data_IF_810002685078
#
_entry.id   IF_810002685078
#
_cell.length_a   1.000
_cell.length_b   1.000
_cell.length_c   1.000
_cell.angle_alpha   90.00
_cell.angle_beta   90.00
_cell.angle_gamma   90.00
#
_symmetry.space_group_name_H-M   'P 1'
#
loop_
_entity.id
_entity.type
_entity.pdbx_description
1 polymer ?
#
# COMPACT_ATOMS: atom_id res chain seq x y z
N UNK A 1 20.52 8.34 6.24
CA UNK A 1 21.01 8.94 7.49
C UNK A 1 21.04 7.58 8.45
N UNK A 2 21.25 6.32 8.23
CA UNK A 2 21.94 4.97 8.41
C UNK A 2 23.35 4.78 8.56
N UNK A 3 23.85 5.32 7.79
CA UNK A 3 25.28 4.87 7.57
C UNK A 3 26.33 5.33 8.82
N UNK A 4 25.68 7.17 9.25
CA UNK A 4 26.86 7.81 10.41
C UNK A 4 26.56 6.68 11.40
N UNK A 5 25.28 5.96 12.33
CA UNK A 5 25.05 4.95 12.94
C UNK A 5 25.95 3.78 13.02
N UNK A 6 25.98 3.14 11.67
CA UNK A 6 26.18 2.04 11.30
C UNK A 6 27.96 2.06 11.57
N UNK A 7 28.69 3.09 10.61
CA UNK A 7 30.12 3.79 10.89
C UNK A 7 30.37 3.72 11.97
N UNK A 8 29.75 4.23 13.56
CA UNK A 8 29.71 4.59 14.84
C UNK A 8 30.20 3.49 15.07
N UNK A 9 29.14 2.53 15.15
CA UNK A 9 29.04 1.10 15.76
C UNK A 9 30.06 0.29 14.90
N UNK A 10 31.05 0.46 13.77
CA UNK A 10 31.95 -0.67 13.22
C UNK A 10 31.07 -1.33 12.72
N UNK A 11 29.83 -1.37 12.49
CA UNK A 11 29.05 -2.23 11.98
C UNK A 11 28.75 -2.24 10.34
N UNK A 12 30.06 -2.07 9.65
CA UNK A 12 30.38 -1.85 8.07
C UNK A 12 29.89 -2.93 7.39
N UNK A 13 29.20 -3.66 6.44
CA UNK A 13 28.92 -4.87 6.08
C UNK A 13 30.40 -5.36 5.52
N UNK A 14 31.15 -6.71 5.51
CA UNK A 14 32.37 -6.87 5.29
C UNK A 14 32.35 -6.79 3.91
N UNK A 15 31.38 -7.00 2.88
CA UNK A 15 31.21 -7.00 1.75
C UNK A 15 31.98 -5.44 0.45
N UNK A 16 32.85 -5.70 -0.55
CA UNK A 16 32.57 -4.76 -1.36
C UNK A 16 31.60 -3.73 -1.41
N UNK A 17 31.72 -1.97 -1.76
CA UNK A 17 30.36 -1.25 -1.95
C UNK A 17 29.78 -1.78 -2.86
N UNK A 18 29.87 -2.12 -4.01
CA UNK A 18 28.76 -2.78 -4.98
C UNK A 18 28.35 -3.78 -4.38
N UNK A 19 28.60 -4.90 -3.97
CA UNK A 19 27.91 -5.81 -3.33
C UNK A 19 26.91 -5.54 -1.97
N UNK A 20 27.57 -4.69 -1.27
CA UNK A 20 26.43 -3.80 0.04
C UNK A 20 25.64 -3.33 -0.90
N UNK A 21 25.78 -2.41 -1.77
CA UNK A 21 24.66 -1.33 -2.57
C UNK A 21 23.60 -2.62 -2.96
N UNK A 22 24.31 -3.54 -3.81
CA UNK A 22 23.25 -4.77 -4.58
C UNK A 22 22.51 -4.73 -3.39
N UNK A 23 23.10 -5.43 -2.32
CA UNK A 23 22.04 -6.59 -1.08
C UNK A 23 21.32 -5.43 -0.55
N UNK A 24 21.61 -4.41 -0.43
CA UNK A 24 20.44 -3.19 0.03
C UNK A 24 19.28 -2.52 -0.80
N UNK A 25 19.89 -2.76 -2.28
CA UNK A 25 18.52 -2.54 -2.95
C UNK A 25 17.40 -3.79 -3.48
N UNK A 26 18.62 -5.18 -3.28
CA UNK A 26 17.23 -5.96 -2.96
C UNK A 26 16.35 -6.14 -1.93
N UNK A 27 16.99 -5.97 -0.44
CA UNK A 27 16.57 -5.78 0.65
C UNK A 27 15.42 -4.83 0.95
N UNK A 28 15.49 -3.36 0.13
CA UNK A 28 14.31 -2.30 0.25
C UNK A 28 12.82 -2.91 -0.16
N UNK A 29 12.52 -3.55 -1.38
CA UNK A 29 11.33 -3.97 -1.77
C UNK A 29 10.88 -4.92 -0.87
N UNK A 30 11.27 -5.65 0.06
CA UNK A 30 11.08 -6.86 0.68
C UNK A 30 10.46 -6.10 1.91
N UNK A 31 11.59 -4.89 1.86
CA UNK A 31 10.78 -4.46 3.43
C UNK A 31 9.68 -3.01 3.16
N UNK A 32 8.97 -3.00 2.15
CA UNK A 32 8.35 -2.32 1.71
C UNK A 32 6.80 -2.63 2.36
N UNK A 33 6.51 -3.95 1.64
CA UNK A 33 5.14 -4.55 2.43
C UNK A 33 4.57 -4.07 3.59
N UNK A 34 5.66 -4.27 4.77
CA UNK A 34 5.64 -4.11 6.03
C UNK A 34 5.33 -2.83 6.57
N UNK A 35 6.39 -1.55 5.95
CA UNK A 35 5.62 -0.16 5.85
C UNK A 35 4.35 0.46 5.25
N UNK A 36 3.94 -0.48 4.71
CA UNK A 36 3.01 0.14 3.65
C UNK A 36 1.21 -0.10 4.09
N UNK A 37 1.83 -1.93 5.55
CA UNK A 37 1.02 -2.37 5.85
C UNK A 37 0.84 -1.59 7.25
N UNK A 38 1.48 -0.99 7.67
CA UNK A 38 1.83 -0.54 8.98
C UNK A 38 0.66 1.09 8.37
N UNK A 39 1.18 2.08 7.74
CA UNK A 39 0.61 2.58 7.01
C UNK A 39 -1.33 1.94 6.33
N UNK A 40 -1.41 1.08 6.45
CA UNK A 40 -2.86 0.25 5.78
C UNK A 40 -3.95 0.40 7.51
N UNK A 41 -3.00 0.25 8.10
CA UNK A 41 -3.90 -0.23 9.56
C UNK A 41 -3.89 1.26 9.85
N UNK A 42 -2.99 2.67 10.05
CA UNK A 42 -3.28 3.50 10.73
C UNK A 42 -4.72 4.33 9.92
N UNK A 43 -4.84 3.97 8.34
CA UNK A 43 -5.32 5.06 7.72
C UNK A 43 -6.73 4.48 7.28
N UNK A 44 -6.58 2.90 7.14
CA UNK A 44 -8.01 2.18 6.82
C UNK A 44 -8.56 1.29 8.20
N UNK A 45 -7.72 0.75 9.11
CA UNK A 45 -8.08 -0.15 10.55
C UNK A 45 -8.60 0.86 11.52
N UNK A 46 -8.29 2.38 11.37
CA UNK A 46 -8.28 3.18 12.16
C UNK A 46 -8.32 2.96 13.41
N UNK A 47 -6.85 2.45 13.36
CA UNK A 47 -5.77 1.73 15.05
C UNK A 47 -4.02 1.98 14.13
N UNK A 48 -3.94 1.09 15.23
CA UNK A 48 -1.89 0.66 14.57
C UNK A 48 -2.00 -0.76 14.57
N UNK A 49 -0.70 -1.11 14.72
CA UNK A 49 0.24 -2.57 15.32
C UNK A 49 0.12 -2.97 16.57
N UNK A 50 -0.63 -1.56 17.42
CA UNK A 50 0.04 -2.00 18.95
C UNK A 50 -0.87 -2.36 19.40
N UNK A 51 -0.88 -3.37 20.30
CA UNK A 51 -1.94 -4.11 20.86
C UNK A 51 -2.77 -3.33 21.92
N UNK A 52 -2.77 -2.53 22.02
CA UNK A 52 -3.45 -1.45 23.04
C UNK A 52 -3.97 -0.14 22.52
N UNK A 53 -3.85 -0.70 20.62
CA UNK A 53 -4.95 0.34 19.29
C UNK A 53 -5.58 -0.35 18.25
N UNK A 54 -5.41 -1.10 18.40
CA UNK A 54 -5.98 -2.60 17.47
C UNK A 54 -6.76 -2.11 16.43
N UNK A 55 -6.62 -2.93 14.68
CA UNK A 55 -7.53 -1.82 13.87
C UNK A 55 -9.12 -2.37 14.40
N UNK A 56 -9.47 -1.59 14.21
CA UNK A 56 -11.48 -1.43 14.02
C UNK A 56 -12.46 -2.47 13.06
N UNK A 57 -11.31 -2.18 12.13
CA UNK A 57 -11.60 -2.92 10.41
C UNK A 57 -11.06 -4.16 10.30
N UNK A 58 -11.41 -4.87 9.65
CA UNK A 58 -10.74 -5.94 8.87
C UNK A 58 -10.19 -5.45 7.88
N UNK A 59 -8.89 -5.22 7.76
CA UNK A 59 -7.82 -4.34 6.90
C UNK A 59 -7.51 -5.51 5.55
N UNK A 60 -8.18 -5.35 4.30
CA UNK A 60 -8.25 -6.24 3.07
C UNK A 60 -7.48 -5.50 1.59
N UNK A 61 -7.30 -3.97 2.18
CA UNK A 61 -6.06 -3.37 1.00
C UNK A 61 -4.69 -3.43 1.17
N UNK A 62 -4.59 -2.45 0.38
CA UNK A 62 -2.98 -2.76 0.51
C UNK A 62 -2.14 -3.75 0.18
N UNK A 63 -1.35 -4.18 0.76
CA UNK A 63 -0.23 -5.27 1.33
C UNK A 63 -0.90 -6.33 1.67
N UNK A 64 -2.15 -5.91 2.80
CA UNK A 64 -2.79 -7.39 3.28
C UNK A 64 -3.81 -8.08 1.89
N UNK A 65 -4.12 -7.21 0.68
CA UNK A 65 -4.62 -7.90 -0.26
C UNK A 65 -4.02 -9.21 -0.79
N UNK A 66 -2.34 -8.82 -0.28
CA UNK A 66 -1.25 -9.92 -1.18
C UNK A 66 -1.12 -11.36 -0.50
N UNK A 67 -0.77 -10.72 1.10
CA UNK A 67 -0.25 -11.66 2.05
C UNK A 67 -1.06 -11.33 3.36
N UNK A 68 -1.07 -12.18 3.85
CA UNK A 68 -1.94 -11.90 5.08
C UNK A 68 -1.06 -10.98 6.20
N UNK A 69 0.22 -11.61 6.39
CA UNK A 69 0.87 -11.12 7.39
C UNK A 69 2.37 -10.28 6.55
N UNK A 70 1.76 -9.04 6.33
CA UNK A 70 2.85 -8.33 5.38
C UNK A 70 4.43 -7.84 6.43
N UNK A 71 3.98 -7.34 7.30
CA UNK A 71 4.36 -7.10 8.35
C UNK A 71 5.40 -8.12 8.77
N UNK A 72 4.88 -9.27 9.47
CA UNK A 72 6.06 -10.34 9.90
C UNK A 72 6.83 -10.76 8.93
N UNK A 73 6.68 -11.17 7.57
CA UNK A 73 7.17 -11.39 6.24
C UNK A 73 8.17 -10.15 5.90
N UNK A 74 8.15 -9.03 6.19
CA UNK A 74 9.01 -8.08 5.94
C UNK A 74 10.33 -8.38 7.36
N UNK A 75 9.39 -8.39 8.20
CA UNK A 75 10.99 -8.85 9.26
C UNK A 75 11.63 -9.75 9.44
N UNK A 76 10.79 -10.54 9.17
CA UNK A 76 11.38 -12.01 8.81
C UNK A 76 12.40 -11.60 7.53
N UNK A 77 12.46 -11.63 6.55
CA UNK A 77 13.05 -10.84 5.11
C UNK A 77 13.85 -9.94 5.69
N UNK A 78 13.81 -9.25 6.84
CA UNK A 78 14.96 -8.14 7.20
C UNK A 78 15.80 -9.06 7.81
N UNK A 79 15.75 -9.42 8.79
CA UNK A 79 16.66 -10.13 9.43
C UNK A 79 17.36 -11.13 8.10
N UNK A 80 16.76 -11.89 7.58
CA UNK A 80 17.69 -12.58 6.51
C UNK A 80 18.80 -11.91 6.03
N UNK A 81 18.32 -11.05 4.97
CA UNK A 81 18.68 -9.55 4.52
C UNK A 81 20.15 -9.06 5.51
N UNK A 82 19.87 -8.71 6.56
CA UNK A 82 20.63 -8.30 7.32
C UNK A 82 21.39 -9.47 7.91
N UNK A 83 21.60 -10.59 8.17
CA UNK A 83 21.84 -11.70 8.24
C UNK A 83 23.29 -11.75 6.97
N UNK A 84 22.57 -11.35 5.95
CA UNK A 84 23.28 -11.88 4.44
C UNK A 84 24.36 -10.32 4.43
N UNK A 85 23.67 -9.45 4.04
CA UNK A 85 24.57 -8.35 4.68
C UNK A 85 25.58 -7.90 5.17
N UNK A 86 25.44 -8.42 6.85
CA UNK A 86 26.33 -8.06 7.75
C UNK A 86 27.37 -9.58 7.92
N UNK A 87 27.04 -10.71 6.83
CA UNK A 87 27.63 -12.00 7.28
C UNK A 87 27.84 -12.58 8.53
N UNK A 88 26.51 -11.84 9.70
CA UNK A 88 26.86 -12.16 10.95
C UNK A 88 25.05 -13.55 10.72
N UNK A 89 25.48 -14.86 11.55
CA UNK A 89 24.49 -15.46 11.53
C UNK A 89 23.52 -16.06 12.82
N UNK A 90 24.00 -15.01 13.44
CA UNK A 90 23.58 -14.50 14.91
C UNK A 90 21.85 -14.09 14.13
N UNK A 91 21.66 -13.20 13.16
CA UNK A 91 20.47 -12.77 12.81
C UNK A 91 20.08 -13.69 11.95
N UNK A 92 20.46 -14.93 11.35
CA UNK A 92 19.37 -15.76 11.04
C UNK A 92 18.64 -16.79 12.31
N UNK A 93 19.16 -16.86 13.55
CA UNK A 93 18.26 -17.01 14.73
C UNK A 93 17.62 -16.04 14.84
N UNK A 94 17.77 -14.64 15.12
CA UNK A 94 16.66 -13.58 14.55
C UNK A 94 15.38 -13.80 13.63
N UNK A 95 15.84 -14.07 12.65
CA UNK A 95 15.08 -14.64 11.59
C UNK A 95 14.13 -15.87 12.07
N UNK A 96 14.64 -16.87 12.28
CA UNK A 96 13.81 -18.38 12.80
C UNK A 96 12.86 -18.00 13.62
N UNK A 97 13.06 -17.16 14.78
CA UNK A 97 12.45 -16.85 16.36
C UNK A 97 11.20 -15.83 15.99
N UNK A 98 11.34 -14.75 14.93
CA UNK A 98 10.33 -14.23 14.42
C UNK A 98 9.60 -14.94 13.74
N UNK A 99 10.58 -15.67 12.85
CA UNK A 99 9.25 -16.55 11.75
C UNK A 99 8.43 -17.68 13.30
N UNK A 100 8.98 -18.83 13.59
CA UNK A 100 8.53 -19.37 14.65
C UNK A 100 7.56 -18.61 16.01
N UNK A 101 7.64 -17.37 16.07
CA UNK A 101 6.89 -16.65 17.05
C UNK A 101 5.40 -16.44 16.19
N UNK A 102 5.88 -15.73 14.74
CA UNK A 102 4.62 -15.67 13.91
C UNK A 102 3.80 -16.53 13.41
N UNK A 103 4.01 -17.65 12.97
CA UNK A 103 3.42 -18.92 12.66
C UNK A 103 3.02 -19.35 13.53
N UNK A 104 3.52 -19.64 14.91
CA UNK A 104 2.88 -20.29 15.83
C UNK A 104 2.22 -19.29 16.63
N UNK A 105 2.86 -18.88 17.73
CA UNK A 105 1.97 -17.98 18.41
C UNK A 105 0.81 -16.71 18.23
N UNK A 106 1.56 -15.94 17.58
CA UNK A 106 0.85 -15.23 16.92
C UNK A 106 -0.46 -15.54 16.10
N UNK A 107 0.17 -15.72 14.98
CA UNK A 107 -1.08 -16.75 13.97
C UNK A 107 -2.02 -17.33 15.06
N UNK A 108 -1.92 -18.19 16.09
CA UNK A 108 -2.94 -18.55 16.63
C UNK A 108 -3.70 -17.43 17.25
N UNK A 109 -2.92 -16.81 18.35
CA UNK A 109 -3.96 -15.98 18.98
C UNK A 109 -4.57 -14.73 17.63
N UNK A 110 -4.09 -14.17 17.11
CA UNK A 110 -4.31 -13.22 16.18
C UNK A 110 -6.10 -14.45 15.34
N UNK A 111 -5.95 -15.86 14.82
CA UNK A 111 -6.93 -15.99 14.51
C UNK A 111 -8.50 -16.01 15.42
N UNK A 112 -8.05 -16.29 16.47
CA UNK A 112 -8.53 -16.42 17.70
C UNK A 112 -9.74 -14.86 17.63
N UNK A 113 -9.04 -14.17 18.02
CA UNK A 113 -9.65 -12.59 18.46
C UNK A 113 -10.14 -12.27 16.60
N UNK A 114 -9.39 -12.21 15.42
CA UNK A 114 -10.31 -12.01 14.60
C UNK A 114 -11.55 -12.73 14.27
N UNK A 115 -11.27 -14.56 14.29
CA UNK A 115 -12.82 -14.94 14.09
C UNK A 115 -14.08 -13.96 15.21
N UNK A 116 -13.49 -13.86 16.23
CA UNK A 116 -14.54 -13.52 17.43
C UNK A 116 -14.85 -11.90 16.81
N UNK A 117 -14.40 -11.53 16.29
CA UNK A 117 -14.14 -9.89 15.91
C UNK A 117 -15.23 -9.61 14.54
N UNK A 118 -14.91 -10.36 13.55
CA UNK A 118 -15.38 -10.64 12.13
C UNK A 118 -15.82 -11.33 11.36
N UNK A 119 -15.91 -12.88 12.38
CA UNK A 119 -16.29 -14.11 12.04
C UNK A 119 -16.41 -14.53 10.26
N UNK A 120 -17.62 -14.64 9.64
CA UNK A 120 -17.52 -15.63 8.65
C UNK A 120 -16.41 -14.56 7.69
N UNK A 121 -16.50 -13.37 7.43
CA UNK A 121 -15.62 -12.49 6.76
C UNK A 121 -14.05 -12.22 7.01
N UNK A 122 -13.68 -12.94 8.25
CA UNK A 122 -12.39 -13.33 8.56
C UNK A 122 -11.85 -14.84 7.74
N UNK A 123 -13.07 -15.43 8.04
CA UNK A 123 -12.98 -16.84 7.15
C UNK A 123 -12.48 -17.58 6.00
N UNK A 124 -12.93 -16.06 5.33
CA UNK A 124 -13.47 -16.10 3.68
C UNK A 124 -11.96 -15.41 3.49
N UNK A 125 -11.46 -13.83 4.31
CA UNK A 125 -10.06 -13.54 3.41
C UNK A 125 -9.25 -14.78 4.21
N UNK A 126 -9.32 -15.42 5.05
CA UNK A 126 -8.04 -16.19 5.55
C UNK A 126 -7.91 -17.35 4.75
N UNK A 127 -9.01 -17.98 4.17
CA UNK A 127 -8.75 -19.08 2.85
C UNK A 127 -8.42 -18.23 1.38
N UNK A 128 -8.08 -17.44 0.96
CA UNK A 128 -7.94 -16.93 0.00
C UNK A 128 -6.70 -16.53 -0.17
N UNK A 129 -6.41 -15.40 1.46
CA UNK A 129 -5.47 -15.09 1.23
C UNK A 129 -4.15 -15.70 2.07
N UNK A 130 -3.10 -15.98 1.76
CA UNK A 130 -1.76 -16.61 2.48
C UNK A 130 -1.08 -16.25 3.31
N UNK A 131 -0.89 -16.67 4.90
CA UNK A 131 -0.35 -16.33 5.52
C UNK A 131 1.27 -15.48 5.27
N UNK A 132 2.06 -16.17 4.31
CA UNK A 132 3.59 -16.16 4.06
C UNK A 132 3.65 -15.90 2.69
N UNK A 133 3.07 -16.39 1.70
CA UNK A 133 3.38 -16.22 0.31
C UNK A 133 2.18 -15.58 -0.62
N UNK A 134 2.76 -14.16 -0.68
CA UNK A 134 2.22 -13.18 -1.51
C UNK A 134 1.44 -13.63 -2.39
N UNK A 135 0.48 -13.52 -3.52
CA UNK A 135 -0.04 -13.57 -4.73
C UNK A 135 0.61 -12.64 -5.12
N UNK A 136 0.29 -13.05 -6.61
CA UNK A 136 0.50 -12.27 -7.71
C UNK A 136 -0.49 -11.35 -8.13
N UNK A 137 -1.78 -11.37 -8.48
CA UNK A 137 -2.57 -10.21 -8.11
C UNK A 137 -3.20 -10.77 -7.21
N UNK A 138 -3.93 -9.24 -6.94
CA UNK A 138 -4.19 -9.07 -5.72
C UNK A 138 -5.38 -9.83 -5.26
N UNK A 139 -5.88 -10.12 -3.62
CA UNK A 139 -7.81 -10.69 -3.55
C UNK A 139 -8.69 -10.28 -4.35
N UNK A 140 -9.61 -10.52 -5.12
CA UNK A 140 -10.42 -10.02 -5.42
C UNK A 140 -11.51 -9.39 -4.57
N UNK A 141 -11.58 -9.90 -3.13
CA UNK A 141 -12.74 -9.65 -2.46
C UNK A 141 -12.12 -8.18 -1.14
N UNK A 142 -10.91 -8.32 -1.86
CA UNK A 142 -10.03 -7.06 -1.36
C UNK A 142 -10.96 -5.42 -0.95
N UNK A 143 -10.60 -5.01 -0.16
CA UNK A 143 -11.35 -3.75 -0.26
C UNK A 143 -11.74 -2.63 -1.32
N UNK A 144 -12.94 -2.42 -1.91
CA UNK A 144 -13.40 -1.85 -3.13
C UNK A 144 -12.77 -0.83 -3.00
N UNK A 145 -12.63 0.46 -4.19
CA UNK A 145 -12.70 1.37 -4.72
C UNK A 145 -12.15 1.84 -5.86
N UNK A 146 -12.81 3.30 -5.99
CA UNK A 146 -13.20 3.91 -7.00
C UNK A 146 -12.39 5.04 -7.26
N UNK A 147 -11.39 5.06 -8.75
CA UNK A 147 -10.97 6.33 -9.19
C UNK A 147 -11.58 6.98 -9.93
N UNK A 148 -11.55 7.95 -9.60
CA UNK A 148 -11.87 9.54 -10.28
C UNK A 148 -11.10 9.92 -11.41
N UNK A 149 -11.28 9.82 -12.91
CA UNK A 149 -10.08 10.23 -13.61
C UNK A 149 -10.70 11.38 -14.59
N UNK A 150 -10.10 12.50 -14.55
CA UNK A 150 -10.42 13.84 -15.71
C UNK A 150 -10.57 12.98 -17.12
N UNK A 151 -11.62 13.28 -17.62
CA UNK A 151 -12.48 12.78 -19.10
C UNK A 151 -11.84 13.93 -20.04
N UNK A 152 -11.52 15.40 -19.39
CA UNK A 152 -11.42 16.35 -20.17
C UNK A 152 -9.87 16.74 -20.18
N UNK A 153 -8.74 15.88 -19.72
CA UNK A 153 -7.34 16.00 -19.51
C UNK A 153 -6.53 14.69 -20.52
N UNK A 154 -5.96 15.11 -21.74
CA UNK A 154 -5.45 13.65 -22.76
C UNK A 154 -4.81 12.98 -21.86
N UNK A 155 -3.89 13.39 -21.25
CA UNK A 155 -2.90 12.59 -20.36
C UNK A 155 -3.53 11.28 -19.00
N UNK A 156 -4.71 12.15 -18.87
CA UNK A 156 -5.58 11.72 -17.21
C UNK A 156 -6.05 10.73 -18.09
N UNK A 157 -7.33 10.90 -19.24
CA UNK A 157 -8.12 9.48 -20.34
C UNK A 157 -7.16 8.59 -20.68
N UNK A 158 -5.83 8.91 -21.15
CA UNK A 158 -4.88 7.98 -21.56
C UNK A 158 -4.09 7.13 -20.22
N UNK A 159 -4.16 7.95 -19.29
CA UNK A 159 -3.67 6.88 -18.08
C UNK A 159 -4.77 6.03 -17.40
N UNK A 160 -5.93 6.36 -17.82
CA UNK A 160 -7.25 5.79 -17.29
C UNK A 160 -7.42 4.47 -18.51
N UNK A 161 -6.88 4.61 -19.67
CA UNK A 161 -7.23 3.68 -20.86
C UNK A 161 -6.09 2.49 -20.25
N UNK A 162 -4.90 2.68 -20.06
CA UNK A 162 -3.84 2.39 -19.68
C UNK A 162 -3.98 1.63 -17.87
N UNK A 163 -4.39 1.85 -17.18
CA UNK A 163 -5.22 1.46 -15.96
C UNK A 163 -5.72 0.21 -16.31
N UNK A 164 -7.03 0.86 -17.12
CA UNK A 164 -8.10 -0.48 -17.74
C UNK A 164 -7.37 -1.77 -18.09
N UNK A 165 -6.96 -1.34 -19.24
CA UNK A 165 -6.09 -2.47 -20.30
C UNK A 165 -5.40 -3.45 -19.06
N UNK A 166 -4.94 -3.02 -18.03
CA UNK A 166 -4.47 -3.98 -17.14
C UNK A 166 -5.41 -4.62 -16.10
N UNK A 167 -6.80 -4.88 -16.32
CA UNK A 167 -7.97 -5.36 -15.31
C UNK A 167 -7.83 -4.99 -14.30
N UNK A 168 -7.31 -4.26 -13.09
CA UNK A 168 -7.61 -3.52 -11.76
C UNK A 168 -8.73 -4.48 -10.74
N UNK A 169 -7.86 -4.99 -9.82
CA UNK A 169 -8.83 -6.21 -9.13
C UNK A 169 -9.85 -5.10 -8.00
N UNK A 170 -11.33 -5.04 -8.24
CA UNK A 170 -11.83 -4.03 -6.97
C UNK A 170 -11.56 -2.83 -7.62
N UNK A 171 -11.14 -2.20 -8.12
CA UNK A 171 -10.83 -1.13 -8.39
C UNK A 171 -11.85 -0.54 -9.75
N UNK A 172 -13.08 0.05 -9.55
CA UNK A 172 -13.49 1.25 -10.51
C UNK A 172 -13.06 2.58 -10.93
N UNK A 173 -13.26 2.77 -12.58
CA UNK A 173 -12.77 4.28 -13.01
C UNK A 173 -14.02 4.77 -13.18
N UNK A 174 -13.92 6.19 -12.99
CA UNK A 174 -14.95 6.92 -13.25
C UNK A 174 -14.85 8.12 -13.72
N UNK A 175 -15.15 8.88 -14.72
CA UNK A 175 -15.01 10.34 -14.96
C UNK A 175 -15.18 11.25 -13.73
N UNK A 176 -14.22 12.17 -13.52
CA UNK A 176 -14.26 12.75 -12.69
C UNK A 176 -15.38 13.91 -12.16
N UNK A 177 -15.28 14.03 -13.33
CA UNK A 177 -16.91 15.53 -13.53
C UNK A 177 -17.94 14.47 -12.81
N UNK A 178 -17.80 13.25 -12.75
CA UNK A 178 -19.20 12.69 -11.99
C UNK A 178 -19.05 12.61 -10.70
N UNK A 179 -17.87 13.13 -9.47
CA UNK A 179 -17.50 13.11 -8.11
C UNK A 179 -18.54 13.77 -7.46
N UNK A 180 -19.12 13.64 -6.42
CA UNK A 180 -19.84 14.59 -5.77
C UNK A 180 -19.37 15.42 -4.87
N UNK A 181 -18.40 16.50 -5.31
CA UNK A 181 -17.54 17.12 -4.74
C UNK A 181 -16.67 18.22 -6.08
N UNK A 182 -15.58 18.96 -5.60
CA UNK A 182 -14.26 19.67 -6.48
C UNK A 182 -13.34 18.64 -6.78
N UNK A 183 -13.49 17.27 -7.45
CA UNK A 183 -12.06 16.56 -7.41
C UNK A 183 -10.74 17.37 -8.09
N UNK A 184 -10.15 16.90 -7.45
CA UNK A 184 -8.52 16.74 -8.98
C UNK A 184 -8.60 15.74 -9.39
N UNK A 185 -7.83 16.32 -11.16
CA UNK A 185 -7.78 15.45 -12.23
C UNK A 185 -7.75 13.86 -12.22
N UNK A 186 -7.06 13.69 -10.62
CA UNK A 186 -6.87 12.22 -10.21
C UNK A 186 -7.27 12.38 -8.81
N UNK A 187 -8.32 11.21 -8.72
CA UNK A 187 -8.63 11.07 -7.20
C UNK A 187 -9.30 10.24 -6.81
N UNK A 188 -8.81 9.26 -5.35
CA UNK A 188 -8.48 7.90 -4.71
C UNK A 188 -9.57 7.95 -3.93
N UNK A 189 -10.91 6.70 -4.26
CA UNK A 189 -12.02 6.88 -2.78
C UNK A 189 -12.05 5.33 -2.36
N UNK A 190 -12.07 4.94 -1.16
CA UNK A 190 -12.19 3.74 -0.74
C UNK A 190 -12.86 3.02 -0.13
N UNK A 191 -13.65 1.89 0.20
CA UNK A 191 -14.85 1.77 0.85
C UNK A 191 -14.71 1.91 2.53
N UNK A 192 -13.02 1.79 2.69
CA UNK A 192 -12.64 1.73 4.53
C UNK A 192 -12.33 3.55 4.24
N UNK A 193 -12.51 4.59 3.68
CA UNK A 193 -12.84 5.73 4.15
C UNK A 193 -11.09 6.23 3.73
N UNK A 194 -10.33 5.19 2.68
CA UNK A 194 -9.10 6.16 2.45
C UNK A 194 -9.13 6.96 1.40
N UNK A 195 -9.21 8.17 1.38
CA UNK A 195 -8.97 9.07 0.08
C UNK A 195 -7.44 9.97 -0.22
N UNK A 196 -6.94 9.75 -1.03
CA UNK A 196 -6.03 10.27 -2.11
C UNK A 196 -6.23 10.99 -3.66
N UNK A 197 -5.46 11.89 -3.75
CA UNK A 197 -5.23 12.43 -4.95
C UNK A 197 -4.02 13.04 -5.48
N UNK A 198 -3.87 12.97 -7.08
CA UNK A 198 -2.73 13.32 -7.54
C UNK A 198 -1.88 12.22 -7.70
N UNK A 199 -0.61 12.35 -7.64
CA UNK A 199 0.10 10.81 -7.65
C UNK A 199 -0.08 10.06 -6.44
N UNK A 200 -0.36 10.37 -5.52
CA UNK A 200 -0.62 9.53 -4.61
C UNK A 200 -2.21 8.69 -4.28
N UNK A 201 -3.06 9.08 -5.53
CA UNK A 201 -4.50 8.47 -6.20
C UNK A 201 -3.51 7.63 -6.74
N UNK A 202 -2.92 7.75 -7.53
CA UNK A 202 -2.10 7.10 -8.96
C UNK A 202 -1.64 5.89 -7.83
N UNK A 203 -0.75 5.70 -7.50
CA UNK A 203 0.30 5.21 -6.27
C UNK A 203 -0.92 4.33 -5.65
N UNK A 204 -2.58 4.48 -4.97
CA UNK A 204 -3.21 3.90 -4.66
C UNK A 204 -4.01 2.81 -5.49
N UNK A 205 -3.97 3.08 -7.22
CA UNK A 205 -4.79 2.63 -8.04
C UNK A 205 -3.57 1.28 -8.02
N UNK A 206 -2.20 1.38 -8.40
CA UNK A 206 -1.24 0.76 -8.71
C UNK A 206 -1.44 -0.75 -8.07
N UNK A 207 -2.24 -0.36 -6.69
CA UNK A 207 -2.27 -1.45 -5.74
C UNK A 207 -2.95 -2.01 -6.35
N UNK A 208 -3.95 -2.11 -6.94
CA UNK A 208 -5.02 -3.13 -7.28
C UNK A 208 -4.55 -3.75 -8.70
N UNK A 209 -3.38 -3.87 -9.43
CA UNK A 209 -3.02 -4.41 -10.63
C UNK A 209 -2.88 -5.72 -10.18
N UNK A 210 -1.06 -5.77 -10.13
CA UNK A 210 -0.48 -7.39 -9.42
C UNK A 210 0.79 -6.68 -8.55
N UNK A 211 0.99 -7.33 -8.24
CA UNK A 211 2.29 -7.24 -6.81
C UNK A 211 3.59 -6.36 -7.11
N UNK A 212 3.76 -6.74 -8.57
CA UNK A 212 5.22 -5.75 -9.05
C UNK A 212 4.75 -4.44 -9.04
N UNK A 213 3.59 -3.85 -9.66
CA UNK A 213 2.71 -2.57 -9.42
C UNK A 213 2.51 -1.88 -8.08
N UNK A 214 2.29 -3.33 -7.53
CA UNK A 214 1.93 -2.41 -5.60
C UNK A 214 2.97 -2.35 -5.45
N UNK A 215 4.26 -2.76 -5.67
CA UNK A 215 5.63 -1.89 -4.58
C UNK A 215 5.99 -0.89 -5.32
N UNK A 216 5.74 -0.92 -6.53
CA UNK A 216 5.83 0.96 -7.21
C UNK A 216 5.18 1.78 -6.50
N UNK A 217 3.48 1.64 -6.51
CA UNK A 217 2.83 2.16 -5.62
C UNK A 217 3.21 2.51 -3.86
N UNK A 218 3.73 1.71 -3.65
CA UNK A 218 4.05 1.40 -2.40
C UNK A 218 5.16 2.56 -2.19
N UNK A 219 6.49 2.06 -3.03
CA UNK A 219 7.46 3.01 -3.00
C UNK A 219 6.76 4.42 -2.95
N UNK A 220 6.41 4.44 -4.68
CA UNK A 220 5.26 6.01 -4.76
C UNK A 220 5.32 6.15 -3.58
N UNK A 221 4.03 5.62 -2.71
CA UNK A 221 3.02 6.25 -1.67
C UNK A 221 3.97 6.76 -0.42
N UNK A 222 5.51 6.37 -0.49
CA UNK A 222 6.27 6.85 0.65
C UNK A 222 5.87 8.61 1.46
N UNK A 223 6.32 8.42 2.16
CA UNK A 223 6.04 9.88 2.73
C UNK A 223 7.77 10.59 1.96
N UNK A 224 7.61 12.04 2.08
CA UNK A 224 8.86 12.31 1.13
C UNK A 224 8.33 11.98 -0.73
N UNK A 225 8.52 10.74 -1.02
CA UNK A 225 8.64 10.25 -2.44
C UNK A 225 7.39 10.74 -2.91
N UNK A 226 6.61 10.27 -2.07
CA UNK A 226 5.38 11.41 -3.21
C UNK A 226 4.85 12.79 -3.05
N UNK A 227 5.46 13.38 -2.31
CA UNK A 227 5.63 14.61 -2.54
C UNK A 227 6.57 15.04 -3.89
N UNK A 228 7.87 14.82 -3.41
CA UNK A 228 8.77 14.67 -4.83
C UNK A 228 8.08 14.78 -6.10
N UNK A 229 7.83 13.51 -6.37
CA UNK A 229 6.53 12.84 -7.37
C UNK A 229 5.69 13.44 -7.75
N UNK A 230 4.76 14.49 -6.59
CA UNK A 230 4.06 15.07 -7.02
C UNK A 230 4.34 16.61 -7.85
N UNK A 231 5.44 17.14 -6.88
CA UNK A 231 6.44 18.11 -7.39
C UNK A 231 6.61 18.19 -8.92
N UNK A 232 7.55 17.20 -9.33
CA UNK A 232 7.89 16.60 -10.93
C UNK A 232 6.59 16.63 -12.11
N UNK A 233 5.83 16.38 -11.12
CA UNK A 233 4.45 15.57 -12.43
C UNK A 233 3.63 17.58 -11.97
N UNK A 234 3.65 17.45 -10.84
CA UNK A 234 3.20 19.09 -11.48
C UNK A 234 4.09 19.94 -12.38
N UNK A 235 5.53 20.45 -12.48
CA UNK A 235 6.15 20.68 -13.30
C UNK A 235 6.12 20.32 -15.22
N UNK A 236 5.88 18.91 -15.16
CA UNK A 236 5.12 18.42 -16.34
C UNK A 236 3.85 18.79 -17.06
N UNK A 237 3.36 19.33 -16.58
CA UNK A 237 1.88 19.91 -17.01
C UNK A 237 0.73 19.47 -15.98
N UNK A 238 1.07 18.02 -15.23
CA UNK A 238 -0.09 17.53 -14.75
C UNK A 238 -0.73 18.02 -12.89
N UNK A 239 -0.02 19.10 -12.85
CA UNK A 239 -0.52 20.04 -11.62
C UNK A 239 -1.78 19.92 -11.26
N UNK A 240 -1.90 20.50 -10.41
CA UNK A 240 -3.73 20.26 -9.60
C UNK A 240 -4.72 21.48 -10.61
N UNK A 241 -5.54 20.58 -11.32
CA UNK A 241 -6.47 21.43 -11.79
C UNK A 241 -7.95 20.77 -10.66
N UNK A 242 -8.63 21.86 -10.09
CA UNK A 242 -9.66 21.40 -9.62
C UNK A 242 -10.92 21.22 -11.33
N UNK A 243 -11.71 20.28 -10.93
CA UNK A 243 -12.67 20.33 -11.84
C UNK A 243 -13.81 20.60 -11.26
N UNK A 244 -15.11 21.79 -12.10
CA UNK A 244 -16.18 21.90 -11.65
C UNK A 244 -16.67 20.92 -11.08
N UNK A 245 -17.42 21.10 -9.72
CA UNK A 245 -18.03 20.09 -9.32
C UNK A 245 -19.52 19.70 -10.47
N UNK A 246 -20.41 18.98 -10.05
CA UNK A 246 -21.67 18.39 -10.50
C UNK A 246 -22.26 19.72 -10.87
N UNK A 247 -22.66 20.26 -12.02
CA UNK A 247 -23.82 21.14 -12.15
C UNK A 247 -24.77 21.16 -11.22
N UNK A 248 -25.42 22.10 -10.48
CA UNK A 248 -26.24 22.38 -10.01
C UNK A 248 -27.41 22.17 -10.58
N UNK A 249 -28.45 21.07 -10.43
CA UNK A 249 -29.53 21.13 -11.02
C UNK A 249 -29.98 22.60 -11.03
N UNK A 250 -30.43 23.29 -12.29
CA UNK A 250 -31.32 24.57 -12.08
C UNK A 250 -32.39 24.21 -11.55
N UNK A 251 -32.41 25.35 -10.41
CA UNK A 251 -33.88 25.23 -9.75
C UNK A 251 -34.30 26.32 -10.43
N UNK A 252 -35.40 25.66 -11.47
CA UNK A 252 -36.76 26.13 -11.94
C UNK A 252 -37.03 27.83 -10.81
N UNK A 253 -36.73 28.43 -10.79
CA UNK A 253 -37.47 29.57 -10.32
C UNK A 253 -38.48 29.76 -11.16
N UNK A 254 -39.38 28.79 -10.44
CA UNK A 254 -40.70 29.44 -11.01
C UNK A 254 -41.11 31.60 -10.06
N UNK A 255 -41.73 31.95 -11.26
CA UNK A 255 -41.56 33.91 -11.29
C UNK A 255 -43.21 33.40 -10.85
N UNK A 256 -43.55 34.05 -9.77
CA UNK A 256 -45.50 34.37 -9.84
C UNK A 256 -45.65 35.11 -10.58
#
# INVERSE_FOLDING_TARGET
MFALPLYVLGALPPWPPVWTAAGVQLLAPALLPGLAAAREFATAGRGTPLPYDPPRRLVTGGPYAYVRNPMQLSAVLGYLGCAALFADPRLLLGAVVAAAYSAGLAAWHEDAQLRRAHGERWLVYRTAVRAWLPRLPPWPGRTPATLYIAGSCSMCSGLGGWLAARAPVALRLLPAETHPGRPRRLTYASAAGVRASGVAALARAMEHIHLGWALCGWAIGLPGVAGFAQLAADAFGAGPRRLPGPARPAVDREYP
#
